data_IF_038995424622
#
_entry.id   IF_038995424622
#
_cell.length_a   1.000
_cell.length_b   1.000
_cell.length_c   1.000
_cell.angle_alpha   90.00
_cell.angle_beta   90.00
_cell.angle_gamma   90.00
#
_symmetry.space_group_name_H-M   'P 1'
#
loop_
_entity.id
_entity.type
_entity.pdbx_description
1 polymer ?
#
# COMPACT_ATOMS: atom_id res chain seq x y z
N UNK A 1 -9.76 11.56 -21.18
CA UNK A 1 -9.90 10.48 -20.00
C UNK A 1 -8.77 9.43 -20.53
N UNK A 2 -8.28 9.27 -19.41
CA UNK A 2 -7.32 8.07 -19.09
C UNK A 2 -8.45 7.04 -18.85
N UNK A 3 -8.19 5.77 -19.45
CA UNK A 3 -8.28 4.30 -19.06
C UNK A 3 -7.94 4.15 -18.17
N UNK A 4 -8.23 3.63 -16.70
CA UNK A 4 -7.88 3.46 -15.51
C UNK A 4 -8.44 2.25 -14.55
N UNK A 5 -7.91 1.51 -13.90
CA UNK A 5 -8.31 0.51 -13.05
C UNK A 5 -7.75 1.10 -11.73
N UNK A 6 -9.21 1.13 -10.67
CA UNK A 6 -9.02 1.16 -9.32
C UNK A 6 -8.63 0.23 -8.58
N UNK A 7 -7.76 0.32 -7.72
CA UNK A 7 -7.05 -0.74 -6.85
C UNK A 7 -6.96 -0.45 -5.67
N UNK A 8 -7.40 -1.16 -4.45
CA UNK A 8 -7.68 -0.98 -3.17
C UNK A 8 -6.15 -1.68 -2.08
N UNK A 9 -5.44 -0.94 -1.42
CA UNK A 9 -5.00 -1.52 -0.25
C UNK A 9 -5.27 -1.69 0.64
N UNK A 10 -5.27 -2.97 1.37
CA UNK A 10 -6.36 -3.29 2.75
C UNK A 10 -5.79 -2.11 3.95
N UNK A 11 -4.67 -2.25 3.85
CA UNK A 11 -4.31 -1.38 4.90
C UNK A 11 -4.55 0.55 5.40
N UNK A 12 -4.37 0.44 4.23
CA UNK A 12 -4.23 1.95 3.75
C UNK A 12 -5.92 2.29 3.25
N UNK A 13 -6.64 1.53 2.94
CA UNK A 13 -7.60 1.87 2.72
C UNK A 13 -8.21 2.39 1.84
N UNK A 14 -7.10 3.03 0.71
CA UNK A 14 -6.86 3.73 -0.02
C UNK A 14 -7.10 3.20 -1.61
N UNK A 15 -8.01 3.69 -2.10
CA UNK A 15 -8.25 3.20 -3.56
C UNK A 15 -7.20 4.71 -4.44
N UNK A 16 -6.08 3.40 -4.89
CA UNK A 16 -5.65 3.98 -6.37
C UNK A 16 -6.18 3.72 -7.42
N UNK A 17 -5.61 4.72 -8.17
CA UNK A 17 -5.47 4.71 -10.37
C UNK A 17 -4.64 3.98 -10.61
N UNK A 18 -4.29 3.06 -11.85
CA UNK A 18 -3.57 2.64 -12.20
C UNK A 18 -3.63 2.34 -13.56
N UNK A 19 -2.71 2.27 -14.34
CA UNK A 19 -2.77 2.02 -15.87
C UNK A 19 -3.00 0.74 -16.04
N UNK A 20 -3.98 0.11 -16.76
CA UNK A 20 -4.19 -1.24 -17.01
C UNK A 20 -2.86 -1.82 -18.12
N UNK A 21 -2.42 -1.09 -18.95
CA UNK A 21 -1.33 -1.46 -19.85
C UNK A 21 -2.13 -2.09 -20.44
N UNK A 22 -1.82 -3.69 -20.91
CA UNK A 22 -2.38 -4.57 -21.56
C UNK A 22 -3.10 -5.51 -20.72
N UNK A 23 -2.85 -5.80 -19.29
CA UNK A 23 -3.45 -6.39 -18.98
C UNK A 23 -5.15 -5.98 -18.35
N UNK A 24 -5.69 -7.44 -18.35
CA UNK A 24 -7.33 -8.16 -18.15
C UNK A 24 -7.22 -8.29 -16.78
N UNK A 25 -8.16 -7.56 -15.93
CA UNK A 25 -8.49 -8.00 -14.73
C UNK A 25 -9.68 -7.63 -14.46
N UNK A 26 -10.80 -8.58 -13.80
CA UNK A 26 -11.45 -8.23 -13.29
C UNK A 26 -11.84 -7.87 -11.80
N UNK A 27 -12.83 -7.42 -10.85
CA UNK A 27 -13.34 -7.27 -9.64
C UNK A 27 -12.76 -8.49 -8.44
N UNK A 28 -12.22 -7.99 -7.84
CA UNK A 28 -11.56 -9.12 -6.70
C UNK A 28 -10.34 -9.88 -7.18
N UNK A 29 -9.82 -9.65 -8.38
CA UNK A 29 -8.42 -9.78 -9.05
C UNK A 29 -7.64 -9.19 -7.62
N UNK A 30 -6.45 -10.25 -7.55
CA UNK A 30 -5.48 -9.95 -6.78
C UNK A 30 -4.29 -9.45 -7.62
N UNK A 31 -3.43 -8.20 -7.61
CA UNK A 31 -2.58 -7.29 -8.30
C UNK A 31 -1.64 -6.55 -7.89
N UNK A 32 -0.40 -7.15 -8.46
CA UNK A 32 0.78 -6.45 -8.09
C UNK A 32 1.01 -5.00 -8.93
N UNK A 33 1.79 -4.47 -8.10
CA UNK A 33 1.49 -2.33 -8.61
C UNK A 33 2.87 -1.69 -7.98
N UNK A 34 3.27 -1.31 -8.88
CA UNK A 34 4.78 -0.48 -8.57
C UNK A 34 3.84 1.07 -8.34
N UNK A 35 3.74 1.14 -6.58
CA UNK A 35 3.35 2.35 -6.21
C UNK A 35 4.63 3.12 -6.34
N UNK A 36 4.12 4.29 -5.08
CA UNK A 36 5.61 5.61 -5.05
C UNK A 36 6.35 4.59 -3.64
N UNK A 37 5.62 4.08 -2.93
CA UNK A 37 6.30 3.42 -1.91
C UNK A 37 7.36 1.92 -1.94
N UNK A 38 6.65 1.36 -3.51
CA UNK A 38 7.66 0.15 -4.06
C UNK A 38 6.26 -0.69 -4.47
N UNK A 39 6.69 -1.90 -4.54
CA UNK A 39 6.11 -2.81 -5.17
C UNK A 39 5.54 -3.61 -3.96
N UNK A 40 3.93 -3.18 -4.56
CA UNK A 40 2.70 -3.41 -3.65
C UNK A 40 1.67 -4.29 -4.40
N UNK A 41 0.89 -4.81 -3.35
CA UNK A 41 0.08 -5.81 -4.08
C UNK A 41 -1.30 -5.61 -2.95
N UNK A 42 -2.39 -5.45 -4.32
CA UNK A 42 -3.69 -4.64 -3.82
C UNK A 42 -4.80 -5.33 -4.72
N UNK A 43 -6.18 -5.08 -4.50
CA UNK A 43 -7.33 -5.92 -4.75
C UNK A 43 -7.95 -4.79 -5.66
N UNK A 44 -8.59 -5.29 -6.73
CA UNK A 44 -9.24 -4.49 -8.09
C UNK A 44 -10.97 -4.59 -7.25
N UNK A 45 -10.74 -2.96 -7.38
CA UNK A 45 -12.55 -2.85 -7.01
C UNK A 45 -13.12 -1.98 -7.92
N UNK A 46 -12.43 -1.53 -9.15
CA UNK A 46 -13.16 -0.79 -9.72
C UNK A 46 -12.25 -1.41 -11.26
N UNK A 47 -12.73 -2.18 -11.96
CA UNK A 47 -12.69 -2.42 -13.51
C UNK A 47 -12.12 -1.10 -14.41
N UNK A 48 -11.63 -1.90 -15.78
CA UNK A 48 -11.19 -0.75 -16.69
C UNK A 48 -12.26 0.19 -16.70
N UNK A 49 -12.15 1.62 -16.18
CA UNK A 49 -13.05 2.75 -16.72
C UNK A 49 -12.28 3.46 -17.09
N UNK A 50 -13.25 5.17 -17.41
CA UNK A 50 -12.81 6.33 -17.86
C UNK A 50 -12.78 6.95 -16.78
N UNK A 51 -11.89 8.57 -16.69
CA UNK A 51 -12.26 9.06 -15.42
C UNK A 51 -11.63 10.08 -16.18
N UNK A 52 -12.35 11.38 -15.78
CA UNK A 52 -12.10 12.87 -16.04
C UNK A 52 -10.15 12.88 -15.61
N UNK A 53 -9.50 14.18 -16.03
CA UNK A 53 -8.33 14.14 -15.81
C UNK A 53 -7.97 14.97 -14.49
N UNK A 54 -9.28 15.39 -14.27
CA UNK A 54 -9.31 16.58 -12.96
C UNK A 54 -9.78 15.86 -11.82
N UNK A 55 -10.12 14.64 -12.17
CA UNK A 55 -10.43 13.78 -11.06
C UNK A 55 -9.33 12.67 -10.39
N UNK A 56 -8.26 12.45 -11.28
CA UNK A 56 -6.78 11.69 -11.22
C UNK A 56 -5.86 12.00 -11.17
N UNK A 57 -5.05 11.71 -10.22
CA UNK A 57 -3.66 12.12 -9.79
C UNK A 57 -2.74 11.39 -10.88
N UNK A 58 -1.93 12.53 -11.81
CA UNK A 58 -1.19 12.28 -13.12
C UNK A 58 0.48 12.22 -12.33
N UNK A 59 1.42 11.56 -12.57
CA UNK A 59 1.38 10.39 -13.87
C UNK A 59 0.75 9.15 -12.96
N UNK A 60 0.11 8.09 -13.74
CA UNK A 60 -0.73 6.92 -13.17
C UNK A 60 0.37 6.19 -13.17
N UNK A 61 0.08 5.33 -12.07
CA UNK A 61 1.44 4.35 -11.95
C UNK A 61 0.92 2.98 -12.86
N UNK A 62 1.53 1.74 -12.51
CA UNK A 62 1.12 0.65 -13.49
C UNK A 62 1.06 -0.46 -12.58
N UNK A 63 -0.21 -1.29 -12.89
CA UNK A 63 -0.02 -2.59 -12.75
C UNK A 63 0.98 -3.56 -13.41
N UNK A 64 1.67 -4.12 -13.05
CA UNK A 64 2.64 -5.05 -13.19
C UNK A 64 2.47 -6.39 -13.59
N UNK A 65 1.45 -7.18 -12.73
CA UNK A 65 1.10 -8.13 -13.02
C UNK A 65 -0.43 -8.78 -11.99
N UNK A 66 -1.05 -9.80 -12.40
CA UNK A 66 -2.27 -10.01 -11.62
C UNK A 66 -0.40 -10.94 -10.68
N UNK A 67 -1.68 -11.41 -9.48
CA UNK A 67 -0.81 -11.74 -8.68
C UNK A 67 -1.08 -13.15 -8.54
N UNK A 68 -0.09 -14.05 -8.34
CA UNK A 68 -0.33 -15.40 -7.82
C UNK A 68 -0.17 -15.88 -6.70
N UNK A 69 -0.54 -17.45 -6.47
CA UNK A 69 -0.30 -17.65 -4.91
C UNK A 69 0.80 -17.09 -4.29
N UNK A 70 1.77 -17.52 -4.62
CA UNK A 70 3.18 -17.25 -4.09
C UNK A 70 2.84 -15.63 -3.71
N UNK A 71 2.42 -14.79 -4.37
CA UNK A 71 2.07 -13.54 -3.60
C UNK A 71 1.54 -13.03 -2.63
N UNK A 72 0.25 -14.01 -2.93
CA UNK A 72 -0.53 -13.51 -1.74
C UNK A 72 -0.40 -14.16 -0.53
N UNK A 73 0.68 -15.43 -0.23
CA UNK A 73 1.31 -16.26 0.45
C UNK A 73 2.32 -15.06 1.09
N UNK A 74 3.03 -14.23 0.60
CA UNK A 74 3.91 -13.24 0.65
C UNK A 74 3.56 -11.97 1.47
N UNK A 75 2.30 -11.66 1.16
CA UNK A 75 1.40 -10.67 1.54
C UNK A 75 1.25 -11.48 3.20
N UNK A 76 0.24 -12.53 3.31
CA UNK A 76 0.00 -12.89 4.60
C UNK A 76 1.18 -13.15 5.47
N UNK A 77 2.27 -13.62 4.95
CA UNK A 77 3.86 -13.11 6.04
C UNK A 77 3.66 -11.93 6.25
N UNK A 78 3.82 -11.10 5.16
CA UNK A 78 4.04 -9.67 5.82
C UNK A 78 3.39 -8.50 6.49
N UNK A 79 1.62 -9.35 6.32
CA UNK A 79 0.81 -8.74 7.05
C UNK A 79 1.30 -9.22 8.88
N UNK A 80 1.71 -10.60 8.75
CA UNK A 80 2.33 -11.01 10.23
C UNK A 80 3.64 -10.37 10.80
N UNK A 81 3.92 -10.46 10.22
CA UNK A 81 5.67 -9.45 10.53
C UNK A 81 5.25 -8.35 11.17
N UNK A 82 4.45 -7.50 10.15
CA UNK A 82 4.17 -6.01 10.51
C UNK A 82 3.39 -5.92 11.85
N UNK A 83 2.31 -6.81 12.16
CA UNK A 83 1.69 -6.71 13.67
C UNK A 83 2.42 -7.09 14.77
N UNK A 84 4.10 -7.93 14.27
CA UNK A 84 5.15 -7.77 15.53
C UNK A 84 6.25 -7.08 15.54
N UNK A 85 6.34 -5.99 13.80
CA UNK A 85 7.14 -4.75 13.49
C UNK A 85 6.49 -3.91 14.87
N UNK A 86 5.11 -3.77 14.29
CA UNK A 86 4.00 -3.09 15.43
C UNK A 86 4.20 -2.63 16.73
N UNK A 87 4.45 -3.99 17.52
CA UNK A 87 4.28 -4.53 18.55
C UNK A 87 5.31 -3.87 19.24
N UNK A 88 6.94 -4.45 18.41
CA UNK A 88 7.74 -3.82 19.05
C UNK A 88 8.16 -2.13 18.60
N UNK A 89 7.51 -1.76 17.76
CA UNK A 89 8.14 -0.12 17.61
C UNK A 89 7.21 0.38 18.79
N UNK A 90 5.77 0.33 18.81
CA UNK A 90 5.29 0.57 20.39
C UNK A 90 5.62 0.59 21.49
N UNK A 91 6.67 -0.41 21.95
CA UNK A 91 7.69 -0.32 23.30
C UNK A 91 8.37 0.43 23.42
N UNK A 92 8.90 0.56 21.85
CA UNK A 92 10.28 1.35 21.50
C UNK A 92 9.40 2.99 22.08
N UNK A 93 8.90 3.00 21.13
CA UNK A 93 8.18 4.67 20.78
C UNK A 93 7.91 5.33 22.76
N UNK A 94 7.11 3.85 23.27
CA UNK A 94 6.99 4.30 24.92
C UNK A 94 8.30 4.46 25.78
N UNK A 95 9.00 3.76 25.67
CA UNK A 95 10.40 3.78 26.04
C UNK A 95 11.04 4.97 25.94
N UNK A 96 11.10 5.41 24.82
CA UNK A 96 11.68 6.69 24.39
C UNK A 96 10.72 7.95 24.59
N UNK A 97 9.40 7.95 24.69
CA UNK A 97 8.38 8.89 25.39
C UNK A 97 8.14 10.17 24.38
N UNK A 98 8.17 9.29 22.78
CA UNK A 98 7.97 9.73 22.00
C UNK A 98 6.49 10.30 22.11
N UNK A 99 6.31 11.35 22.06
CA UNK A 99 4.53 12.24 21.51
C UNK A 99 3.99 11.15 20.22
N UNK A 100 3.56 9.85 20.11
CA UNK A 100 2.85 9.56 18.74
C UNK A 100 2.62 8.53 19.11
N UNK A 101 1.66 8.39 18.26
CA UNK A 101 0.34 7.28 18.46
C UNK A 101 0.51 6.16 17.03
N UNK A 102 0.79 5.22 16.94
CA UNK A 102 1.39 3.99 15.89
C UNK A 102 0.07 4.07 15.41
N UNK A 103 -0.39 4.10 14.20
CA UNK A 103 -1.68 3.64 13.71
C UNK A 103 -1.52 2.13 13.41
N UNK A 104 -0.84 2.16 12.47
CA UNK A 104 -0.32 0.92 11.58
C UNK A 104 1.24 0.35 11.40
N UNK A 105 1.11 -0.63 11.00
CA UNK A 105 2.25 -1.22 9.95
C UNK A 105 2.22 -2.07 8.59
N UNK A 106 3.18 -1.61 7.49
CA UNK A 106 2.84 -2.32 6.59
C UNK A 106 4.22 -2.71 6.16
N UNK A 107 4.92 -4.18 5.19
CA UNK A 107 5.46 -4.21 4.66
C UNK A 107 5.53 -3.86 3.09
N UNK A 108 6.10 -3.41 2.40
CA UNK A 108 5.75 -3.34 0.47
C UNK A 108 6.06 -5.68 0.31
N UNK A 109 5.74 -5.47 -0.80
CA UNK A 109 5.33 -7.32 -1.42
C UNK A 109 6.73 -7.79 -1.55
N UNK A 110 7.38 -7.38 -1.75
CA UNK A 110 8.72 -7.79 -1.60
C UNK A 110 9.80 -7.65 -0.62
N UNK A 111 9.24 -6.90 0.70
CA UNK A 111 9.99 -6.85 1.78
C UNK A 111 10.93 -5.72 2.14
N UNK A 112 11.07 -4.88 0.99
CA UNK A 112 12.18 -4.01 0.73
C UNK A 112 11.93 -3.18 1.82
N UNK A 113 11.22 -2.51 1.82
CA UNK A 113 11.05 -1.75 2.93
C UNK A 113 9.76 -1.94 4.31
N UNK A 114 9.81 -1.76 4.70
CA UNK A 114 8.50 -1.51 6.32
C UNK A 114 8.44 -0.07 6.11
N UNK A 115 7.25 0.52 6.97
CA UNK A 115 6.56 1.58 6.38
C UNK A 115 5.60 1.85 7.81
N UNK A 116 5.64 2.73 8.76
CA UNK A 116 5.08 2.72 9.83
C UNK A 116 4.18 4.36 9.72
N UNK A 117 2.88 4.23 9.65
CA UNK A 117 1.89 4.91 9.67
C UNK A 117 1.76 5.81 11.42
N UNK A 118 2.03 6.92 11.37
CA UNK A 118 1.70 7.39 13.06
C UNK A 118 0.99 9.07 12.48
N UNK A 119 0.27 9.14 14.24
CA UNK A 119 -0.24 10.47 14.32
C UNK A 119 0.57 10.94 15.62
N UNK A 120 0.44 12.64 15.36
CA UNK A 120 1.73 13.25 16.29
C UNK A 120 0.79 14.80 16.49
N UNK A 121 0.48 14.80 17.42
CA UNK A 121 -0.10 16.05 17.76
C UNK A 121 1.14 17.49 17.23
N UNK A 122 2.63 17.19 17.75
CA UNK A 122 3.77 18.06 17.23
C UNK A 122 4.45 17.10 16.18
N UNK A 123 5.18 18.35 15.83
CA UNK A 123 6.04 17.72 14.73
C UNK A 123 7.43 16.81 14.95
N UNK A 124 7.36 15.38 14.78
CA UNK A 124 8.68 14.88 15.25
C UNK A 124 9.47 14.48 14.15
N UNK A 125 10.76 15.13 14.23
CA UNK A 125 11.92 14.90 13.56
C UNK A 125 12.45 13.65 14.04
N UNK A 126 12.68 12.91 13.38
CA UNK A 126 13.35 11.70 13.33
C UNK A 126 14.99 12.32 12.18
N UNK A 127 15.99 12.51 13.06
CA UNK A 127 17.32 12.89 12.77
C UNK A 127 17.85 11.09 12.86
N UNK A 128 18.59 11.17 11.91
CA UNK A 128 19.59 9.80 11.98
C UNK A 128 20.57 9.54 12.87
#
# INVERSE_FOLDING_TARGET
MPNVIGVQFQKAGKLEYYTPNDIQVDIEDWVVVESKRGIEIGIVKNPLMDIAEEDVVLPLKNIIRIADDKDIDKFNCNERDAENALILCKDIVREQGLDMRLVNCEYTLDKSKVIFNFTADDRIDLEN
#
